data_IF_108683430673
#
_entry.id   IF_108683430673
#
_cell.length_a   1.000
_cell.length_b   1.000
_cell.length_c   1.000
_cell.angle_alpha   90.00
_cell.angle_beta   90.00
_cell.angle_gamma   90.00
#
_symmetry.space_group_name_H-M   'P 1'
#
loop_
_entity.id
_entity.type
_entity.pdbx_description
1 polymer ?
#
# COMPACT_ATOMS: atom_id res chain seq x y z
N UNK A 1 17.98 3.69 -17.01
CA UNK A 1 17.55 4.41 -15.90
C UNK A 1 17.67 3.79 -14.55
N UNK A 2 18.59 3.98 -13.65
CA UNK A 2 18.59 3.63 -12.24
C UNK A 2 17.21 3.45 -11.71
N UNK A 3 16.61 1.89 -11.36
CA UNK A 3 15.23 2.07 -10.76
C UNK A 3 15.26 2.27 -9.22
N UNK A 4 15.34 3.83 -9.13
CA UNK A 4 15.16 4.09 -7.01
C UNK A 4 14.29 3.32 -6.68
N UNK A 5 14.28 2.50 -5.67
CA UNK A 5 14.01 1.26 -4.72
C UNK A 5 12.87 2.35 -4.53
N UNK A 6 11.54 1.62 -3.76
CA UNK A 6 10.35 2.43 -2.78
C UNK A 6 11.04 3.16 -1.57
N UNK A 7 12.20 2.23 -1.21
CA UNK A 7 12.70 2.93 0.09
C UNK A 7 13.58 4.32 0.00
N UNK A 8 14.56 4.11 -1.52
CA UNK A 8 14.86 5.42 -1.84
C UNK A 8 13.81 7.06 -1.97
N UNK A 9 12.41 6.41 -2.52
CA UNK A 9 11.84 7.28 -2.70
C UNK A 9 10.77 7.67 -1.57
N UNK A 10 10.67 7.15 -0.40
CA UNK A 10 9.40 7.04 0.61
C UNK A 10 10.05 6.73 1.76
N UNK A 11 10.94 6.09 2.31
CA UNK A 11 11.92 5.49 3.20
C UNK A 11 11.03 4.36 3.64
N UNK A 12 10.17 3.63 2.76
CA UNK A 12 9.82 2.62 3.26
C UNK A 12 9.84 0.94 3.26
N UNK A 13 10.40 0.26 3.67
CA UNK A 13 10.87 -1.23 3.50
C UNK A 13 9.58 -1.93 2.78
N UNK A 14 9.92 -2.76 2.10
CA UNK A 14 9.18 -3.75 1.31
C UNK A 14 8.27 -4.31 2.13
N UNK A 15 8.52 -5.05 3.45
CA UNK A 15 7.59 -5.77 4.73
C UNK A 15 6.65 -4.28 4.90
N UNK A 16 7.11 -3.37 4.90
CA UNK A 16 5.83 -2.58 5.29
C UNK A 16 4.88 -2.50 4.15
N UNK A 17 5.30 -2.07 3.43
CA UNK A 17 4.84 -1.39 1.84
C UNK A 17 3.67 -3.14 1.51
N UNK A 18 4.07 -3.97 1.76
CA UNK A 18 3.43 -5.37 1.89
C UNK A 18 2.28 -5.70 2.94
N UNK A 19 2.94 -5.47 4.15
CA UNK A 19 1.63 -4.96 5.48
C UNK A 19 0.09 -3.84 4.59
N UNK A 20 0.64 -3.33 4.27
CA UNK A 20 -0.27 -2.21 3.73
C UNK A 20 -1.16 -2.59 2.78
N UNK A 21 -0.52 -3.05 1.36
CA UNK A 21 -1.09 -3.47 0.18
C UNK A 21 -2.08 -4.94 1.17
N UNK A 22 -1.72 -5.77 1.88
CA UNK A 22 -2.82 -6.69 2.41
C UNK A 22 -3.89 -6.56 2.80
N UNK A 23 -3.38 -4.84 3.78
CA UNK A 23 -4.20 -4.32 4.61
C UNK A 23 -5.52 -3.25 3.68
N UNK A 24 -5.39 -2.99 2.90
CA UNK A 24 -5.66 -2.53 1.55
C UNK A 24 -7.00 -3.32 0.70
N UNK A 25 -6.18 -4.85 0.61
CA UNK A 25 -7.00 -6.09 -0.14
C UNK A 25 -8.01 -6.40 0.55
N UNK A 26 -7.80 -6.67 1.95
CA UNK A 26 -8.44 -6.66 2.69
C UNK A 26 -9.79 -6.20 2.96
N UNK A 27 -9.29 -4.79 2.90
CA UNK A 27 -10.21 -3.81 3.10
C UNK A 27 -11.03 -3.91 2.17
N UNK A 28 -10.75 -3.52 0.87
CA UNK A 28 -11.46 -3.71 -0.65
C UNK A 28 -12.52 -5.03 -0.83
N UNK A 29 -12.00 -6.44 -0.44
CA UNK A 29 -12.38 -7.41 -0.14
C UNK A 29 -13.85 -7.28 0.67
N UNK A 30 -13.64 -7.06 1.58
CA UNK A 30 -14.79 -6.80 3.01
C UNK A 30 -15.58 -5.92 2.47
N UNK A 31 -15.59 -5.02 1.58
CA UNK A 31 -16.07 -3.84 1.07
C UNK A 31 -17.30 -3.97 0.24
N UNK A 32 -16.62 -5.00 -0.70
CA UNK A 32 -17.26 -6.21 -2.04
C UNK A 32 -17.74 -7.11 -1.62
N UNK A 33 -18.33 -7.53 0.05
CA UNK A 33 -18.48 -8.70 -0.21
C UNK A 33 -17.73 -10.07 -0.34
N UNK A 34 -16.71 -9.86 -1.22
CA UNK A 34 -15.41 -10.94 -1.64
C UNK A 34 -15.27 -11.99 -0.90
N UNK A 35 -15.20 -12.95 -1.02
CA UNK A 35 -14.54 -14.06 -0.12
C UNK A 35 -12.28 -13.98 -0.56
N UNK A 36 -11.51 -13.72 0.19
CA UNK A 36 -10.30 -13.72 0.22
C UNK A 36 -9.46 -14.37 -1.32
N UNK A 37 -10.62 -15.68 -1.41
CA UNK A 37 -9.84 -16.15 -2.21
C UNK A 37 -10.44 -16.02 -3.72
N UNK A 38 -11.26 -14.29 -3.82
CA UNK A 38 -11.35 -14.26 -5.16
C UNK A 38 -10.39 -13.09 -5.11
N UNK A 39 -9.74 -12.67 -5.33
CA UNK A 39 -8.52 -12.19 -5.70
C UNK A 39 -8.40 -11.85 -6.88
N UNK A 40 -8.67 -10.68 -7.28
CA UNK A 40 -8.98 -10.56 -8.61
C UNK A 40 -7.70 -9.40 -9.04
N UNK A 41 -6.93 -9.75 -10.19
CA UNK A 41 -5.81 -8.90 -10.29
C UNK A 41 -5.92 -7.27 -10.45
N UNK A 42 -7.20 -7.38 -10.88
CA UNK A 42 -7.71 -5.77 -11.12
C UNK A 42 -7.98 -5.21 -10.03
N UNK A 43 -8.45 -5.78 -8.69
CA UNK A 43 -8.41 -5.45 -7.63
C UNK A 43 -6.99 -5.02 -6.49
N UNK A 44 -6.31 -5.97 -7.10
CA UNK A 44 -4.97 -5.98 -6.28
C UNK A 44 -3.86 -4.67 -6.92
N UNK A 45 -3.98 -4.43 -8.28
CA UNK A 45 -3.59 -3.57 -8.90
C UNK A 45 -4.28 -2.29 -8.87
N UNK A 46 -5.80 -2.13 -8.44
CA UNK A 46 -6.38 -0.77 -8.29
C UNK A 46 -5.68 -0.04 -6.60
N UNK A 47 -5.68 -1.58 -5.66
CA UNK A 47 -5.22 -1.08 -4.03
C UNK A 47 -3.43 -0.73 -4.26
N UNK A 48 -2.82 -1.41 -5.25
CA UNK A 48 -1.99 -0.86 -5.35
C UNK A 48 -1.34 0.54 -5.63
N UNK A 49 -2.36 0.77 -6.75
CA UNK A 49 -2.23 2.03 -7.24
C UNK A 49 -2.88 3.29 -6.17
N UNK A 50 -3.25 2.42 -5.43
CA UNK A 50 -4.15 3.62 -4.31
C UNK A 50 -3.39 3.72 -2.59
N UNK A 51 -2.31 2.71 -2.39
CA UNK A 51 -1.44 2.69 -1.28
C UNK A 51 -0.13 3.35 -1.62
N UNK A 52 0.15 2.98 -2.88
CA UNK A 52 1.22 4.33 -3.61
C UNK A 52 1.37 5.35 -3.50
N UNK A 53 -0.15 5.66 -4.16
CA UNK A 53 -0.76 6.88 -3.89
C UNK A 53 -0.79 7.95 -2.57
N UNK A 54 -0.82 7.46 -1.41
CA UNK A 54 -0.72 7.70 -0.42
C UNK A 54 0.48 7.49 0.77
N UNK A 55 1.39 7.02 0.30
CA UNK A 55 2.64 6.85 0.53
C UNK A 55 3.50 7.89 1.09
N UNK A 56 3.45 9.15 0.37
CA UNK A 56 4.34 10.71 0.24
C UNK A 56 3.39 11.19 1.63
N UNK A 57 2.16 11.10 1.87
CA UNK A 57 1.16 11.75 2.39
C UNK A 57 1.33 10.77 3.83
N UNK A 58 1.03 10.07 4.35
CA UNK A 58 1.11 8.96 5.37
C UNK A 58 2.62 9.45 5.88
N UNK A 59 3.81 9.17 5.32
CA UNK A 59 5.08 9.30 5.59
C UNK A 59 5.20 10.87 6.37
N UNK A 60 4.58 11.80 5.50
CA UNK A 60 4.72 13.31 6.20
C UNK A 60 3.74 13.02 7.94
N UNK A 61 2.46 12.65 8.03
CA UNK A 61 1.87 12.27 9.00
C UNK A 61 2.65 11.54 10.05
N UNK A 62 3.84 10.25 9.56
CA UNK A 62 4.37 9.43 10.77
C UNK A 62 5.41 10.81 11.25
N UNK A 63 6.49 10.90 10.51
CA UNK A 63 7.28 12.33 10.78
C UNK A 63 6.59 13.22 11.55
N UNK A 64 5.17 14.08 11.44
CA UNK A 64 4.86 14.91 12.30
C UNK A 64 4.03 14.22 13.79
N UNK A 65 4.37 12.76 13.74
CA UNK A 65 3.60 12.37 15.00
C UNK A 65 4.51 11.62 15.94
N UNK A 66 6.07 11.34 15.43
CA UNK A 66 7.02 10.99 15.95
C UNK A 66 7.74 11.91 16.87
N UNK A 67 7.65 12.00 18.05
CA UNK A 67 8.44 12.54 18.70
C UNK A 67 10.01 13.26 18.60
#
# INVERSE_FOLDING_TARGET
MKKRRYVDLYGYTQDEFDCWLESGINKKLRSAGKPRLELDKDIVFAVYKDETRKLPRRRLREMRIAP
#
